data_IF_231597773972
#
_entry.id   IF_231597773972
#
_cell.length_a   1.000
_cell.length_b   1.000
_cell.length_c   1.000
_cell.angle_alpha   90.00
_cell.angle_beta   90.00
_cell.angle_gamma   90.00
#
_symmetry.space_group_name_H-M   'P 1'
#
loop_
_entity.id
_entity.type
_entity.pdbx_description
1 polymer ?
#
# COMPACT_ATOMS: atom_id res chain seq x y z
N UNK A 1 -55.69 -29.78 14.72
CA UNK A 1 -55.25 -29.22 13.06
C UNK A 1 -53.69 -29.14 12.81
N UNK A 2 -52.72 -29.25 12.96
CA UNK A 2 -51.45 -28.84 12.88
C UNK A 2 -51.09 -28.80 11.24
N UNK A 3 -50.59 -27.38 11.19
CA UNK A 3 -49.88 -27.57 9.39
C UNK A 3 -48.20 -27.47 9.75
N UNK A 4 -48.04 -28.47 9.61
CA UNK A 4 -46.77 -28.82 9.59
C UNK A 4 -46.13 -27.89 8.56
N UNK A 5 -44.89 -27.14 9.23
CA UNK A 5 -44.22 -26.05 8.51
C UNK A 5 -42.90 -27.33 7.51
N UNK A 6 -43.03 -27.41 6.16
CA UNK A 6 -41.92 -27.82 5.60
C UNK A 6 -40.63 -26.64 4.90
N UNK A 7 -39.74 -26.34 5.98
CA UNK A 7 -38.67 -25.34 6.09
C UNK A 7 -37.62 -26.10 5.01
N UNK A 8 -37.83 -25.88 3.64
CA UNK A 8 -36.81 -26.26 2.44
C UNK A 8 -35.18 -25.12 2.77
N UNK A 9 -34.60 -25.81 3.78
CA UNK A 9 -33.25 -25.15 3.69
C UNK A 9 -32.85 -25.57 2.35
N UNK A 10 -31.98 -24.50 1.88
CA UNK A 10 -31.32 -24.50 0.60
C UNK A 10 -30.13 -25.55 1.28
N UNK A 11 -29.30 -26.74 0.61
CA UNK A 11 -28.00 -27.35 1.44
C UNK A 11 -27.18 -26.43 0.48
N UNK A 12 -26.68 -26.34 1.80
CA UNK A 12 -25.05 -25.82 1.67
C UNK A 12 -24.60 -26.48 0.56
N UNK A 13 -24.12 -25.74 -0.23
CA UNK A 13 -22.29 -26.12 -1.33
C UNK A 13 -21.55 -26.86 -0.49
N UNK A 14 -21.20 -27.94 0.18
CA UNK A 14 -20.27 -28.43 0.82
C UNK A 14 -19.11 -28.21 -0.49
N UNK A 15 -18.30 -27.33 -0.18
CA UNK A 15 -16.83 -27.22 -1.15
C UNK A 15 -16.18 -28.76 -1.08
N UNK A 16 -15.93 -29.06 -2.39
CA UNK A 16 -15.42 -30.56 -2.65
C UNK A 16 -13.91 -30.60 -2.10
N UNK A 17 -13.76 -31.41 -0.96
CA UNK A 17 -12.97 -31.46 -0.17
C UNK A 17 -12.04 -32.48 -0.89
N UNK A 18 -11.70 -32.92 -1.95
CA UNK A 18 -10.77 -33.90 -2.43
C UNK A 18 -10.37 -33.41 -4.08
N UNK A 19 -10.42 -32.24 -4.54
CA UNK A 19 -10.52 -31.98 -5.96
C UNK A 19 -9.32 -30.90 -6.12
N UNK A 20 -7.90 -31.20 -6.37
CA UNK A 20 -6.92 -30.53 -6.36
C UNK A 20 -6.86 -29.38 -7.68
N UNK A 21 -6.72 -27.92 -7.13
CA UNK A 21 -7.16 -27.17 -8.06
C UNK A 21 -6.08 -27.53 -9.03
N UNK A 22 -7.32 -27.38 -10.69
CA UNK A 22 -6.19 -27.49 -11.53
C UNK A 22 -5.49 -25.87 -12.03
N UNK A 23 -4.27 -26.31 -11.77
CA UNK A 23 -3.66 -25.08 -12.01
C UNK A 23 -3.34 -24.55 -13.48
N UNK A 24 -4.07 -25.06 -14.49
CA UNK A 24 -4.23 -24.12 -15.84
C UNK A 24 -5.55 -23.72 -15.50
N UNK A 25 -6.65 -24.01 -14.66
CA UNK A 25 -7.90 -23.02 -14.73
C UNK A 25 -7.52 -21.88 -13.53
N UNK A 26 -6.60 -22.18 -12.76
CA UNK A 26 -6.04 -20.71 -12.12
C UNK A 26 -5.30 -19.54 -12.95
N UNK A 27 -5.04 -20.73 -13.71
CA UNK A 27 -4.26 -19.59 -14.23
C UNK A 27 -4.85 -18.55 -15.13
N UNK A 28 -5.52 -19.17 -16.27
CA UNK A 28 -7.09 -18.81 -17.30
C UNK A 28 -7.84 -17.90 -16.36
N UNK A 29 -8.09 -17.84 -14.97
CA UNK A 29 -9.15 -17.20 -14.57
C UNK A 29 -7.91 -15.93 -13.82
N UNK A 30 -6.85 -15.79 -13.29
CA UNK A 30 -5.97 -14.91 -12.81
C UNK A 30 -5.68 -13.70 -14.49
N UNK A 31 -5.33 -14.84 -15.72
CA UNK A 31 -5.35 -14.01 -16.69
C UNK A 31 -6.64 -13.00 -17.35
N UNK A 32 -8.07 -13.67 -17.13
CA UNK A 32 -8.86 -13.17 -17.29
C UNK A 32 -9.26 -11.29 -16.22
N UNK A 33 -9.11 -12.03 -14.76
CA UNK A 33 -8.91 -11.06 -14.18
C UNK A 33 -8.28 -9.78 -14.01
N UNK A 34 -7.06 -10.19 -14.48
CA UNK A 34 -6.20 -9.35 -15.11
C UNK A 34 -6.41 -8.15 -16.39
N UNK A 35 -6.77 -8.96 -17.25
CA UNK A 35 -7.21 -8.58 -18.51
C UNK A 35 -8.60 -7.79 -18.41
N UNK A 36 -9.57 -8.04 -17.39
CA UNK A 36 -10.80 -7.59 -17.12
C UNK A 36 -10.19 -6.39 -16.16
N UNK A 37 -9.31 -5.84 -15.72
CA UNK A 37 -8.90 -4.86 -14.58
C UNK A 37 -8.51 -4.01 -15.49
N UNK A 38 -7.78 -4.40 -16.64
CA UNK A 38 -7.10 -3.58 -17.37
C UNK A 38 -8.08 -2.61 -18.25
N UNK A 39 -8.81 -3.60 -18.87
CA UNK A 39 -10.24 -3.24 -19.94
C UNK A 39 -11.31 -2.04 -19.55
N UNK A 40 -11.53 -2.30 -17.72
CA UNK A 40 -12.77 -1.50 -17.02
C UNK A 40 -11.94 -0.09 -16.55
N UNK A 41 -10.99 -0.76 -15.45
CA UNK A 41 -10.41 0.35 -14.36
C UNK A 41 -9.07 1.50 -15.32
N UNK A 42 -8.90 1.14 -16.86
CA UNK A 42 -8.15 1.78 -17.31
C UNK A 42 -8.50 3.70 -17.36
N UNK A 43 -7.14 4.73 -17.01
CA UNK A 43 -7.28 6.05 -16.67
C UNK A 43 -6.48 6.16 -17.56
N UNK A 44 -6.85 6.32 -18.90
CA UNK A 44 -5.58 7.12 -19.87
C UNK A 44 -4.72 6.12 -19.96
N UNK A 45 -3.17 6.70 -20.52
CA UNK A 45 -2.09 5.38 -20.71
C UNK A 45 -1.94 4.38 -19.92
N UNK A 46 -1.27 4.90 -18.55
CA UNK A 46 -0.67 4.28 -17.27
C UNK A 46 -1.88 4.13 -16.08
N UNK A 47 -2.43 4.70 -15.48
CA UNK A 47 -3.67 4.99 -14.25
C UNK A 47 -4.55 4.28 -14.54
N UNK A 48 -4.92 3.71 -13.01
CA UNK A 48 -6.55 3.34 -13.33
C UNK A 48 -7.23 4.04 -12.50
N UNK A 49 -8.78 4.26 -12.41
CA UNK A 49 -10.00 4.69 -12.29
C UNK A 49 -10.15 4.05 -10.22
N UNK A 50 -10.28 4.93 -9.51
CA UNK A 50 -10.22 4.35 -8.31
C UNK A 50 -11.77 3.35 -8.24
N UNK A 51 -12.90 3.68 -9.06
CA UNK A 51 -13.96 2.75 -9.35
C UNK A 51 -14.75 2.70 -10.48
N UNK A 52 -15.24 2.00 -10.92
CA UNK A 52 -16.40 1.39 -12.20
C UNK A 52 -17.83 0.62 -11.95
N UNK A 53 -18.80 1.04 -12.37
CA UNK A 53 -18.57 2.63 -13.02
C UNK A 53 -18.32 4.10 -12.20
N UNK A 54 -18.08 4.88 -13.23
CA UNK A 54 -16.99 5.82 -12.53
C UNK A 54 -18.33 7.04 -12.68
N UNK A 55 -18.90 7.98 -11.10
CA UNK A 55 -19.54 8.56 -10.95
C UNK A 55 -18.96 9.83 -10.80
N UNK A 56 -19.39 11.49 -11.09
CA UNK A 56 -19.16 12.67 -11.44
C UNK A 56 -18.31 13.33 -10.57
N UNK A 57 -18.39 12.77 -8.90
CA UNK A 57 -18.12 13.07 -7.73
C UNK A 57 -16.43 12.15 -7.22
N UNK A 58 -16.57 10.97 -8.23
CA UNK A 58 -15.20 10.19 -8.37
C UNK A 58 -14.19 10.71 -8.50
N UNK A 59 -13.11 10.11 -7.80
CA UNK A 59 -11.79 10.40 -8.01
C UNK A 59 -11.44 10.27 -9.72
N UNK A 60 -10.47 11.22 -10.12
CA UNK A 60 -10.31 10.42 -11.80
C UNK A 60 -9.32 9.13 -11.75
N UNK A 61 -8.51 8.91 -10.70
CA UNK A 61 -7.21 8.09 -10.62
C UNK A 61 -7.28 7.57 -9.42
N UNK A 62 -6.99 6.08 -9.12
CA UNK A 62 -7.13 5.42 -7.90
C UNK A 62 -6.36 6.03 -6.97
N UNK A 63 -6.15 5.75 -5.66
CA UNK A 63 -5.20 6.14 -4.79
C UNK A 63 -4.01 5.03 -4.88
N UNK A 64 -3.06 5.50 -4.63
CA UNK A 64 -1.54 4.43 -4.49
C UNK A 64 -1.91 3.24 -4.03
N UNK A 65 -2.44 2.46 -2.95
CA UNK A 65 -2.32 1.06 -2.39
C UNK A 65 -3.37 0.52 -3.54
N UNK A 66 -4.53 0.62 -4.24
CA UNK A 66 -5.60 0.00 -5.00
C UNK A 66 -4.27 0.08 -6.51
N UNK A 67 -3.41 0.71 -7.09
CA UNK A 67 -2.81 0.50 -7.91
C UNK A 67 -1.67 0.03 -7.12
N UNK A 68 -0.90 -0.21 -5.91
CA UNK A 68 -0.05 -1.20 -5.80
C UNK A 68 -0.49 -2.42 -5.65
N UNK A 69 -1.67 -3.00 -5.37
CA UNK A 69 -2.01 -4.02 -5.47
C UNK A 69 -2.26 -5.16 -7.08
N UNK A 70 -2.81 -3.83 -7.68
CA UNK A 70 -2.88 -4.53 -9.06
C UNK A 70 -1.20 -5.04 -9.89
N UNK A 71 -0.18 -3.77 -9.32
CA UNK A 71 1.32 -4.12 -9.60
C UNK A 71 1.45 -5.47 -9.18
N UNK A 72 1.49 -5.50 -7.59
CA UNK A 72 1.68 -6.71 -6.96
C UNK A 72 1.00 -7.67 -7.60
N UNK A 73 -0.21 -7.95 -8.22
CA UNK A 73 -0.99 -8.93 -9.37
C UNK A 73 -0.25 -9.58 -10.49
N UNK A 74 0.42 -8.39 -11.07
CA UNK A 74 0.87 -8.59 -12.00
C UNK A 74 2.22 -8.97 -12.06
N UNK A 75 3.09 -8.78 -10.68
CA UNK A 75 4.49 -9.35 -10.64
C UNK A 75 4.00 -10.99 -9.89
N UNK A 76 2.97 -11.43 -9.57
CA UNK A 76 2.71 -12.82 -9.11
C UNK A 76 2.49 -13.33 -10.13
N UNK A 77 1.52 -13.10 -10.91
CA UNK A 77 1.69 -13.12 -12.21
C UNK A 77 2.85 -13.89 -13.02
N UNK A 78 3.48 -12.81 -13.55
CA UNK A 78 4.61 -12.94 -14.19
C UNK A 78 5.80 -13.79 -13.35
N UNK A 79 5.75 -14.23 -11.76
CA UNK A 79 6.54 -15.30 -11.63
C UNK A 79 5.76 -16.34 -12.13
N UNK A 80 4.57 -16.96 -12.15
CA UNK A 80 4.64 -17.72 -13.05
C UNK A 80 4.25 -17.92 -14.48
N UNK A 81 4.99 -17.37 -15.13
CA UNK A 81 5.13 -17.08 -16.76
C UNK A 81 4.02 -16.67 -17.18
N UNK A 82 3.40 -15.50 -16.52
CA UNK A 82 1.91 -14.82 -17.45
C UNK A 82 2.28 -13.35 -17.23
N UNK A 83 2.48 -12.84 -18.65
CA UNK A 83 2.67 -11.73 -18.36
C UNK A 83 3.68 -10.70 -18.36
N UNK A 84 4.20 -9.52 -18.01
CA UNK A 84 5.46 -8.80 -17.71
C UNK A 84 5.07 -8.24 -16.29
N UNK A 85 6.00 -8.00 -14.96
CA UNK A 85 6.11 -7.72 -14.10
C UNK A 85 5.73 -6.18 -14.03
N UNK A 86 6.45 -5.63 -14.65
CA UNK A 86 6.22 -3.85 -15.26
C UNK A 86 4.84 -3.62 -16.16
N UNK A 87 4.08 -4.25 -16.22
CA UNK A 87 2.62 -4.11 -16.94
C UNK A 87 2.24 -2.64 -16.52
N UNK A 88 2.20 -2.68 -14.76
CA UNK A 88 1.31 -1.54 -14.27
C UNK A 88 3.11 -0.10 -13.96
N UNK A 89 4.07 -0.26 -13.86
CA UNK A 89 5.30 0.04 -13.24
C UNK A 89 5.26 1.86 -13.56
N UNK A 90 4.86 2.49 -15.24
CA UNK A 90 4.89 3.73 -15.61
C UNK A 90 4.03 4.58 -14.91
N UNK A 91 2.33 3.23 -14.35
CA UNK A 91 1.14 4.32 -13.53
C UNK A 91 2.10 4.51 -12.27
N UNK A 92 2.59 3.39 -11.61
CA UNK A 92 3.17 3.51 -10.31
C UNK A 92 4.28 4.53 -9.85
N UNK A 93 4.40 4.47 -11.09
CA UNK A 93 6.00 5.76 -11.49
C UNK A 93 5.38 7.45 -11.35
N UNK A 94 3.99 7.64 -11.42
CA UNK A 94 3.35 8.50 -11.62
C UNK A 94 3.13 9.44 -9.77
N UNK A 95 3.55 8.31 -9.06
CA UNK A 95 2.96 8.40 -7.13
C UNK A 95 4.70 8.28 -6.49
N UNK A 96 5.82 8.40 -7.02
CA UNK A 96 6.62 8.34 -6.76
C UNK A 96 7.54 9.65 -6.31
N UNK A 97 7.68 9.82 -5.49
CA UNK A 97 8.73 11.16 -4.66
C UNK A 97 9.96 11.39 -4.37
N UNK A 98 10.96 11.55 -5.46
CA UNK A 98 12.52 11.13 -5.40
C UNK A 98 12.74 11.60 -4.26
N UNK A 99 11.95 12.98 -3.33
CA UNK A 99 12.54 13.74 -2.71
C UNK A 99 12.87 12.84 -1.35
N UNK A 100 11.37 11.98 -1.23
CA UNK A 100 10.85 11.61 0.07
C UNK A 100 11.75 10.31 0.04
N UNK A 101 11.55 9.38 -0.85
CA UNK A 101 12.33 8.09 -1.46
C UNK A 101 11.07 7.30 -0.93
N UNK A 102 10.11 7.72 -1.73
CA UNK A 102 8.41 7.22 -1.04
C UNK A 102 7.62 7.35 -2.17
N UNK A 103 6.62 6.56 -2.23
CA UNK A 103 5.63 6.83 -2.79
C UNK A 103 4.33 7.88 -2.09
N UNK A 104 3.67 8.38 -3.08
CA UNK A 104 2.56 9.17 -2.17
C UNK A 104 1.10 9.06 -3.10
N UNK A 105 0.25 8.87 -2.07
CA UNK A 105 -1.04 8.63 -1.90
C UNK A 105 -2.06 8.75 -3.15
N UNK A 106 -1.30 10.23 -4.13
CA UNK A 106 -1.94 10.25 -4.93
C UNK A 106 -0.92 10.51 -6.22
N UNK A 107 -1.44 10.36 -7.50
CA UNK A 107 -0.04 10.58 -8.64
C UNK A 107 -0.01 11.93 -8.10
N UNK A 108 1.56 12.02 -9.07
CA UNK A 108 1.87 13.97 -8.80
C UNK A 108 1.79 14.41 -10.14
N UNK A 109 1.77 15.94 -9.68
CA UNK A 109 1.92 16.67 -11.53
C UNK A 109 2.50 15.80 -12.05
N UNK A 110 1.74 15.84 -13.36
CA UNK A 110 0.70 16.30 -13.68
C UNK A 110 -0.13 15.96 -13.71
N UNK A 111 -0.25 14.73 -13.37
CA UNK A 111 -1.41 13.77 -13.02
C UNK A 111 -2.61 14.00 -12.14
N UNK A 112 -1.78 14.50 -10.88
CA UNK A 112 -2.22 15.21 -9.30
C UNK A 112 -1.78 15.78 -8.72
N UNK A 113 -2.25 15.67 -7.34
CA UNK A 113 -1.40 16.41 -6.31
C UNK A 113 -0.23 15.87 -5.28
N UNK A 114 -0.06 14.57 -5.78
CA UNK A 114 0.76 13.92 -4.48
C UNK A 114 0.27 13.45 -3.52
N UNK A 115 -0.20 13.91 -2.58
CA UNK A 115 -1.12 13.74 -1.35
C UNK A 115 -0.26 13.14 -0.45
N UNK A 116 -0.77 12.56 0.69
CA UNK A 116 0.02 11.69 2.23
C UNK A 116 0.98 11.20 1.26
N UNK A 117 1.86 10.69 2.38
CA UNK A 117 2.86 9.41 2.44
C UNK A 117 2.43 8.33 3.57
N UNK A 118 1.78 7.31 3.14
CA UNK A 118 1.25 5.97 3.96
C UNK A 118 2.53 4.58 3.82
N UNK A 119 2.85 4.84 5.22
CA UNK A 119 3.89 3.44 5.40
C UNK A 119 3.30 1.94 4.91
N UNK A 120 2.64 1.54 5.13
CA UNK A 120 1.92 0.60 4.89
C UNK A 120 2.02 0.53 3.12
N UNK A 121 1.16 1.59 2.95
CA UNK A 121 0.92 1.25 1.30
C UNK A 121 2.94 1.08 0.75
N UNK A 122 3.61 2.24 1.45
CA UNK A 122 4.81 2.09 1.17
C UNK A 122 5.74 0.91 1.09
N UNK A 123 5.44 -0.01 1.92
CA UNK A 123 6.54 -1.11 2.52
C UNK A 123 5.53 -2.21 1.57
N UNK A 124 3.98 -2.43 1.24
CA UNK A 124 3.65 -3.39 -0.24
C UNK A 124 4.67 -3.09 -0.98
N UNK A 125 4.73 -1.77 -1.55
CA UNK A 125 5.65 -2.02 -3.12
C UNK A 125 7.50 -2.16 -2.62
N UNK A 126 7.59 -1.87 -1.32
CA UNK A 126 8.92 -2.36 -0.94
C UNK A 126 9.01 -4.32 -1.38
N UNK A 127 8.00 -4.42 -0.46
CA UNK A 127 7.55 -6.21 -1.08
C UNK A 127 7.60 -6.66 -2.35
N UNK A 128 6.87 -5.64 -3.11
CA UNK A 128 6.66 -5.87 -4.65
C UNK A 128 8.17 -6.04 -4.78
N UNK A 129 8.83 -5.06 -5.14
CA UNK A 129 10.52 -4.61 -5.65
C UNK A 129 11.04 -5.84 -5.29
N UNK A 130 11.03 -6.18 -3.63
CA UNK A 130 11.93 -7.08 -3.32
C UNK A 130 11.67 -8.68 -3.61
N UNK A 131 10.53 -9.23 -4.04
CA UNK A 131 9.91 -10.12 -4.84
C UNK A 131 10.29 -10.20 -6.61
N UNK A 132 9.93 -9.42 -6.85
CA UNK A 132 10.87 -9.03 -8.27
C UNK A 132 12.15 -9.49 -8.24
N UNK A 133 13.27 -9.01 -7.29
CA UNK A 133 14.42 -9.74 -7.16
C UNK A 133 14.63 -10.84 -7.36
N UNK A 134 14.17 -11.38 -5.62
CA UNK A 134 13.94 -12.64 -5.52
C UNK A 134 13.38 -13.82 -6.35
N UNK A 135 12.54 -13.56 -7.45
CA UNK A 135 12.46 -14.06 -8.19
C UNK A 135 13.18 -13.99 -9.65
N UNK A 136 14.22 -13.32 -10.07
CA UNK A 136 15.09 -13.26 -10.73
C UNK A 136 14.26 -12.47 -11.99
N UNK A 137 13.45 -11.88 -12.45
CA UNK A 137 12.75 -11.18 -12.97
C UNK A 137 12.53 -9.66 -12.42
N UNK A 138 13.41 -9.20 -11.16
CA UNK A 138 13.84 -7.66 -11.33
C UNK A 138 14.48 -7.21 -12.19
N UNK A 139 15.41 -6.11 -11.25
CA UNK A 139 16.57 -5.43 -12.20
C UNK A 139 16.65 -4.42 -10.60
N UNK A 140 18.32 -3.74 -10.96
CA UNK A 140 18.55 -2.77 -10.21
C UNK A 140 18.24 -1.99 -9.77
N UNK A 141 16.90 -1.07 -10.69
CA UNK A 141 16.09 -0.40 -10.16
C UNK A 141 15.37 -1.04 -9.18
N UNK A 142 15.22 -1.80 -9.08
CA UNK A 142 14.15 -2.86 -7.99
C UNK A 142 14.64 -3.02 -6.33
N UNK A 143 16.09 -3.04 -6.77
CA UNK A 143 16.58 -3.22 -6.00
C UNK A 143 16.96 -1.74 -4.80
N UNK A 144 17.02 -0.68 -6.08
CA UNK A 144 17.26 0.39 -5.37
C UNK A 144 16.18 0.98 -5.19
N UNK A 145 14.80 0.47 -5.53
CA UNK A 145 13.59 1.22 -5.23
C UNK A 145 13.45 0.37 -3.69
N UNK A 146 13.28 -0.37 -3.85
CA UNK A 146 13.14 -1.26 -2.31
C UNK A 146 14.36 -0.75 -1.20
N UNK A 147 15.51 -0.41 -1.52
CA UNK A 147 16.06 0.05 -0.32
C UNK A 147 15.75 1.51 -0.30
N UNK A 148 15.41 2.34 -1.08
CA UNK A 148 15.24 3.80 -0.59
C UNK A 148 13.67 3.84 0.31
N UNK A 149 12.65 2.81 0.01
CA UNK A 149 11.57 2.80 0.70
C UNK A 149 11.99 2.07 2.03
N UNK A 150 13.16 1.50 2.11
CA UNK A 150 13.41 0.85 3.14
C UNK A 150 13.60 2.04 4.58
N UNK A 151 15.10 2.91 3.89
CA UNK A 151 15.06 3.65 4.64
C UNK A 151 14.49 4.89 5.16
N UNK A 152 13.72 5.18 4.25
CA UNK A 152 12.26 6.00 4.34
C UNK A 152 11.39 5.48 5.66
N UNK A 153 10.79 3.96 5.70
CA UNK A 153 10.71 3.34 6.52
C UNK A 153 11.08 3.29 7.59
N UNK A 154 12.73 3.50 8.09
CA UNK A 154 13.47 3.46 9.23
C UNK A 154 13.39 4.91 9.72
N UNK A 155 13.47 5.92 8.71
CA UNK A 155 13.09 6.97 9.39
C UNK A 155 11.89 7.42 10.15
N UNK A 156 11.01 6.70 9.96
CA UNK A 156 9.32 6.89 10.24
C UNK A 156 9.61 5.83 11.89
N UNK A 157 10.01 5.71 12.23
CA UNK A 157 10.17 4.81 13.50
C UNK A 157 10.02 5.76 14.69
N UNK A 158 9.31 5.56 15.41
CA UNK A 158 8.83 6.35 16.81
C UNK A 158 10.04 6.08 17.92
N UNK A 159 10.99 7.29 18.03
CA UNK A 159 12.34 6.74 19.15
C UNK A 159 11.90 7.81 19.52
N UNK A 160 10.82 8.02 20.25
CA UNK A 160 10.49 8.59 21.56
C UNK A 160 10.16 7.84 22.78
N UNK A 161 10.73 7.71 24.16
CA UNK A 161 10.61 6.52 25.06
C UNK A 161 9.24 7.26 25.70
N UNK A 162 8.91 8.41 25.84
CA UNK A 162 7.81 8.95 26.30
C UNK A 162 6.55 8.15 26.05
N UNK A 163 6.44 7.59 24.25
CA UNK A 163 5.27 7.25 23.65
C UNK A 163 4.68 6.06 24.03
N UNK A 164 3.45 5.94 24.01
CA UNK A 164 3.05 4.84 24.55
C UNK A 164 3.18 3.51 24.34
N UNK A 165 3.83 3.51 22.68
CA UNK A 165 4.60 2.32 21.96
C UNK A 165 5.95 2.70 21.38
N UNK A 166 7.19 3.20 22.03
CA UNK A 166 7.89 3.56 21.50
C UNK A 166 8.81 2.58 20.49
N UNK A 167 9.68 2.63 19.51
CA UNK A 167 9.97 1.71 18.55
C UNK A 167 9.13 1.17 17.54
N UNK A 168 8.51 1.85 17.71
CA UNK A 168 6.78 1.37 16.39
C UNK A 168 7.15 2.10 14.99
N UNK A 169 6.58 2.08 14.41
CA UNK A 169 6.46 2.84 13.34
C UNK A 169 4.77 3.41 12.83
N UNK A 170 5.24 5.18 12.74
CA UNK A 170 4.06 5.73 12.11
C UNK A 170 3.35 5.04 11.00
N UNK A 171 1.61 5.23 11.10
CA UNK A 171 1.24 5.08 9.86
C UNK A 171 1.50 5.70 8.66
N UNK A 172 1.51 7.35 9.13
CA UNK A 172 1.59 8.53 8.04
C UNK A 172 2.40 9.08 8.36
N UNK A 173 3.67 9.49 7.39
CA UNK A 173 5.12 10.11 6.96
C UNK A 173 4.83 12.02 7.83
N UNK A 174 5.31 12.22 8.52
CA UNK A 174 5.15 13.86 8.84
C UNK A 174 5.69 14.54 7.99
N UNK A 175 4.55 15.85 7.98
CA UNK A 175 5.05 16.34 6.62
C UNK A 175 6.38 17.30 6.70
N UNK A 176 7.44 17.44 5.52
CA UNK A 176 8.75 18.04 5.79
C UNK A 176 8.79 19.26 6.91
N UNK A 177 7.54 20.30 7.13
CA UNK A 177 7.38 21.48 7.59
C UNK A 177 7.53 21.25 8.88
N UNK A 178 6.76 20.30 9.32
CA UNK A 178 6.59 19.99 10.55
C UNK A 178 7.91 19.16 11.58
N UNK A 179 8.95 18.55 10.74
CA UNK A 179 10.28 18.33 10.92
C UNK A 179 10.90 19.05 11.34
N UNK A 180 10.77 20.55 9.92
CA UNK A 180 11.74 21.49 10.26
C UNK A 180 11.11 22.57 11.16
N UNK A 181 9.97 22.10 11.92
CA UNK A 181 9.36 23.60 13.06
C UNK A 181 9.40 23.07 14.33
N UNK A 182 9.95 21.55 15.02
CA UNK A 182 10.16 20.69 16.21
C UNK A 182 11.67 21.27 16.33
N UNK A 183 12.83 21.16 14.98
CA UNK A 183 14.27 21.69 15.20
C UNK A 183 14.35 22.83 15.63
N UNK A 184 13.41 24.01 15.11
CA UNK A 184 13.13 25.67 15.00
C UNK A 184 12.96 25.60 16.92
N UNK A 185 12.24 24.88 17.59
CA UNK A 185 11.63 25.17 19.15
C UNK A 185 12.81 24.45 20.27
N UNK A 186 13.84 23.68 19.81
CA UNK A 186 15.10 23.56 20.26
C UNK A 186 16.27 24.47 20.58
N UNK A 187 15.89 25.42 19.92
CA UNK A 187 16.99 26.32 19.80
C UNK A 187 16.53 28.11 20.69
N UNK A 188 16.08 27.81 21.70
CA UNK A 188 15.76 29.27 21.80
C UNK A 188 14.96 29.37 23.01
N UNK A 189 15.25 29.69 24.25
CA UNK A 189 15.23 30.74 25.52
C UNK A 189 13.56 30.61 25.46
N UNK A 190 13.29 30.74 27.21
CA UNK A 190 12.35 31.13 28.21
C UNK A 190 11.61 32.88 27.36
N UNK A 191 10.52 32.61 27.04
CA UNK A 191 9.35 33.78 26.58
C UNK A 191 8.13 33.45 27.34
N UNK A 192 7.83 33.94 28.45
CA UNK A 192 5.91 33.96 29.21
C UNK A 192 5.14 34.54 27.75
N UNK A 193 3.80 33.74 27.73
CA UNK A 193 2.75 33.92 27.63
C UNK A 193 2.26 33.78 25.98
N UNK A 194 1.27 32.91 26.01
CA UNK A 194 0.27 33.32 25.31
C UNK A 194 -0.99 32.00 25.23
N UNK A 195 -1.64 31.50 26.42
CA UNK A 195 -2.80 30.60 25.91
C UNK A 195 -3.88 30.77 25.82
N UNK A 196 -3.89 31.19 24.26
CA UNK A 196 -5.42 31.08 23.83
C UNK A 196 -5.27 30.69 21.97
N UNK A 197 -4.77 29.36 22.00
CA UNK A 197 -5.30 28.89 20.88
C UNK A 197 -5.60 27.26 21.31
N UNK A 198 -6.86 27.14 21.95
CA UNK A 198 -7.47 25.47 22.20
C UNK A 198 -7.36 24.96 20.41
N UNK A 199 -6.40 23.90 21.11
CA UNK A 199 -6.12 22.24 19.78
C UNK A 199 -7.73 22.04 19.81
N UNK A 200 -7.99 21.60 18.68
CA UNK A 200 -9.20 20.38 18.35
C UNK A 200 -8.87 18.97 19.22
N UNK A 201 -9.77 18.37 19.90
CA UNK A 201 -9.22 17.69 20.18
C UNK A 201 -8.39 16.43 19.17
N UNK A 202 -7.32 15.80 19.80
CA UNK A 202 -6.84 14.75 18.92
C UNK A 202 -7.35 13.74 18.78
N UNK A 203 -8.13 13.22 17.82
CA UNK A 203 -8.65 11.91 17.98
C UNK A 203 -7.57 10.67 17.49
N UNK A 204 -7.20 10.13 18.67
CA UNK A 204 -6.07 9.06 19.10
C UNK A 204 -6.40 8.31 18.28
N UNK A 205 -5.55 7.90 17.46
CA UNK A 205 -6.04 6.56 16.37
C UNK A 205 -5.32 5.44 17.13
N UNK A 206 -6.73 4.78 17.95
CA UNK A 206 -6.52 3.63 18.60
C UNK A 206 -5.63 2.60 17.74
N UNK A 207 -4.18 2.11 18.05
CA UNK A 207 -3.30 1.15 17.35
C UNK A 207 -3.67 0.31 17.16
N UNK A 208 -3.92 0.31 15.77
CA UNK A 208 -4.25 -0.76 14.85
C UNK A 208 -2.57 -1.86 14.84
N UNK A 209 -2.82 -2.79 15.77
CA UNK A 209 -1.34 -3.83 15.65
C UNK A 209 -1.05 -4.27 14.38
N UNK A 210 -0.47 -4.09 13.85
CA UNK A 210 0.09 -4.43 12.52
C UNK A 210 0.71 -6.13 12.52
N UNK A 211 -0.16 -7.07 12.64
CA UNK A 211 0.22 -8.32 12.84
C UNK A 211 1.71 -9.04 12.52
N UNK A 212 2.49 -9.53 13.16
CA UNK A 212 3.48 -10.36 13.40
C UNK A 212 4.33 -10.94 12.20
N UNK A 213 3.34 -10.86 10.88
CA UNK A 213 2.95 -11.56 9.71
C UNK A 213 4.60 -10.49 8.69
N UNK A 214 4.56 -9.10 9.20
CA UNK A 214 5.40 -8.37 8.35
C UNK A 214 6.75 -8.51 8.95
N UNK A 215 7.16 -8.59 10.20
CA UNK A 215 8.60 -8.56 10.83
C UNK A 215 9.31 -10.37 9.96
N UNK A 216 8.32 -11.10 10.22
CA UNK A 216 9.41 -12.50 9.44
C UNK A 216 9.47 -12.16 8.37
N UNK A 217 9.14 -11.91 7.61
CA UNK A 217 9.06 -11.39 5.82
C UNK A 217 10.24 -10.22 6.01
N UNK A 218 10.19 -9.41 6.88
CA UNK A 218 11.40 -8.80 6.62
C UNK A 218 12.45 -8.39 6.57
N UNK A 219 12.81 -9.52 8.10
CA UNK A 219 14.03 -10.33 8.62
C UNK A 219 14.44 -10.74 7.45
N UNK A 220 14.06 -11.77 7.17
CA UNK A 220 14.88 -12.32 5.71
C UNK A 220 15.38 -11.59 4.57
N UNK A 221 14.81 -10.48 4.20
CA UNK A 221 15.29 -9.33 3.48
C UNK A 221 16.14 -8.24 3.85
N UNK A 222 16.13 -8.43 5.40
CA UNK A 222 17.64 -7.92 5.83
C UNK A 222 18.64 -8.35 5.50
N UNK A 223 19.12 -8.92 4.83
CA UNK A 223 20.33 -9.47 4.88
C UNK A 223 20.76 -9.24 3.23
N UNK A 224 19.74 -8.67 2.49
CA UNK A 224 19.79 -8.51 1.11
C UNK A 224 19.77 -7.19 0.85
N UNK A 225 19.21 -6.34 1.89
CA UNK A 225 19.50 -4.63 1.70
C UNK A 225 20.35 -4.09 2.84
#
# INVERSE_FOLDING_TARGET
MNPTSNANHPRGHRPDAGRTPDPEAWARRARLAHRTLRRYFRAGRVLLHEAVPRRRQDRRHSYEWPHSQVTAAATDLACVGIGLATAHDAGQETYWSPLRGAYTSLPRPPHGVGGRIYIDDNAWMALIHVQRVLAGIGSDKDLRRAKAIHRFIQRSRDTDPSHPAPGGVFWMAQPIWATLLSHCRSGGGSGRGDSRLRAAPDRRCSGLRVGSALSGGLSRASHLL
#
